data_IF_239685945627
#
_entry.id   IF_239685945627
#
_cell.length_a   1.000
_cell.length_b   1.000
_cell.length_c   1.000
_cell.angle_alpha   90.00
_cell.angle_beta   90.00
_cell.angle_gamma   90.00
#
_symmetry.space_group_name_H-M   'P 1'
#
loop_
_entity.id
_entity.type
_entity.pdbx_description
1 polymer ?
#
# COMPACT_ATOMS: atom_id res chain seq x y z
N UNK A 1 -11.71 8.91 11.44
CA UNK A 1 -10.28 8.94 11.91
C UNK A 1 -9.79 10.75 11.38
N UNK A 2 -9.38 10.90 10.29
CA UNK A 2 -9.13 12.10 9.72
C UNK A 2 -10.09 13.02 10.15
N UNK A 3 -11.35 13.03 9.64
CA UNK A 3 -12.24 14.27 9.98
C UNK A 3 -12.36 14.51 11.25
N UNK A 4 -12.34 13.20 12.32
CA UNK A 4 -12.37 13.93 13.70
C UNK A 4 -11.15 14.61 14.23
N UNK A 5 -9.86 14.50 13.33
CA UNK A 5 -8.99 15.40 13.76
C UNK A 5 -9.06 16.36 13.54
N UNK A 6 -9.81 16.92 12.25
CA UNK A 6 -9.97 18.34 11.65
C UNK A 6 -10.72 19.03 12.71
N UNK A 7 -11.59 18.04 12.72
CA UNK A 7 -13.17 19.22 13.73
C UNK A 7 -12.69 19.27 15.08
N UNK A 8 -11.62 18.22 15.59
CA UNK A 8 -10.75 18.26 17.30
C UNK A 8 -9.87 19.66 16.93
N UNK A 9 -9.21 19.80 16.14
CA UNK A 9 -8.18 19.96 16.10
C UNK A 9 -7.73 21.29 14.89
N UNK A 10 -8.99 21.01 14.07
CA UNK A 10 -8.62 22.38 12.93
C UNK A 10 -8.33 21.97 11.76
N UNK A 11 -7.33 23.31 11.10
CA UNK A 11 -6.44 22.81 9.98
C UNK A 11 -5.26 22.47 9.95
N UNK A 12 -4.58 21.54 10.91
CA UNK A 12 -3.60 21.14 10.98
C UNK A 12 -2.72 20.18 10.12
N UNK A 13 -1.59 20.33 9.65
CA UNK A 13 -1.11 19.11 8.94
C UNK A 13 -1.16 17.93 9.34
N UNK A 14 -1.99 17.06 8.97
CA UNK A 14 -1.80 15.76 8.80
C UNK A 14 -1.01 14.79 7.70
N UNK A 15 -0.29 14.06 8.61
CA UNK A 15 0.73 12.81 7.80
C UNK A 15 0.74 11.57 8.35
N UNK A 16 -0.50 10.60 7.47
CA UNK A 16 -0.09 9.42 7.55
C UNK A 16 0.97 8.88 7.22
N UNK A 17 1.73 8.60 8.23
CA UNK A 17 3.46 7.91 8.47
C UNK A 17 3.50 6.46 8.14
N UNK A 18 2.70 5.58 8.70
CA UNK A 18 2.28 3.90 8.45
C UNK A 18 1.32 3.86 8.11
N UNK A 19 0.88 2.94 7.22
CA UNK A 19 -0.45 2.27 6.96
C UNK A 19 -0.22 1.03 6.04
N UNK A 20 -0.41 -0.36 6.73
CA UNK A 20 0.09 -1.75 5.76
C UNK A 20 -1.07 -2.84 6.25
N UNK A 21 -0.77 -3.67 5.35
CA UNK A 21 -1.53 -4.77 5.49
C UNK A 21 -0.60 -5.93 5.51
N UNK A 22 -0.22 -6.97 6.63
CA UNK A 22 0.19 -8.03 6.70
C UNK A 22 -0.41 -9.05 5.78
N UNK A 23 0.41 -10.21 4.95
CA UNK A 23 0.11 -11.49 4.81
C UNK A 23 0.77 -11.91 5.19
N UNK A 24 -0.10 -13.42 5.57
CA UNK A 24 0.47 -14.66 5.66
C UNK A 24 1.33 -15.43 4.58
N UNK A 25 0.58 -14.93 3.54
CA UNK A 25 0.81 -16.14 2.31
C UNK A 25 2.42 -15.30 1.72
N UNK A 26 3.11 -16.14 1.20
CA UNK A 26 4.19 -15.32 0.21
C UNK A 26 4.19 -15.32 -0.79
N UNK A 27 3.59 -14.60 -1.40
CA UNK A 27 2.57 -14.34 -2.62
C UNK A 27 3.01 -13.02 -3.75
N UNK A 28 3.41 -12.91 -5.19
CA UNK A 28 3.64 -11.67 -5.69
C UNK A 28 1.71 -11.58 -6.30
N UNK A 29 1.02 -12.27 -5.96
CA UNK A 29 -0.33 -12.13 -6.46
C UNK A 29 -1.24 -11.55 -4.82
N UNK A 30 -0.99 -10.54 -4.49
CA UNK A 30 -1.36 -10.01 -3.10
C UNK A 30 -2.52 -9.21 -3.53
N UNK A 31 -3.62 -9.59 -4.06
CA UNK A 31 -5.03 -8.68 -4.13
C UNK A 31 -5.38 -8.14 -3.02
N UNK A 32 -5.56 -9.05 -1.73
CA UNK A 32 -5.92 -8.38 -0.67
C UNK A 32 -5.50 -6.93 -0.02
N UNK A 33 -3.85 -7.13 -0.37
CA UNK A 33 -3.16 -5.80 0.05
C UNK A 33 -3.57 -4.84 -0.94
N UNK A 34 -3.77 -4.60 -2.31
CA UNK A 34 -3.87 -4.04 -3.05
C UNK A 34 -5.80 -3.02 -2.80
N UNK A 35 -6.13 -4.33 -2.37
CA UNK A 35 -8.01 -3.30 -2.36
C UNK A 35 -7.94 -2.61 -0.73
N UNK A 36 -6.77 -3.39 0.13
CA UNK A 36 -7.01 -2.65 1.04
C UNK A 36 -6.16 -1.10 0.66
N UNK A 37 -4.98 -1.07 0.15
CA UNK A 37 -4.38 0.42 -0.29
C UNK A 37 -5.67 0.92 -1.05
N UNK A 38 -6.23 0.85 -2.10
CA UNK A 38 -7.42 1.25 -2.73
C UNK A 38 -8.56 1.93 -1.95
N UNK A 39 -8.96 1.00 -1.01
CA UNK A 39 -9.90 1.36 -0.43
C UNK A 39 -9.31 2.69 0.89
N UNK A 40 -8.23 2.31 1.91
CA UNK A 40 -7.80 3.57 2.87
C UNK A 40 -7.53 4.65 1.60
N UNK A 41 -6.62 4.40 0.49
CA UNK A 41 -6.47 5.91 -0.30
C UNK A 41 -7.79 6.80 -0.51
N UNK A 42 -8.46 6.10 -1.06
CA UNK A 42 -9.84 6.77 -1.16
C UNK A 42 -10.22 7.21 -0.23
N UNK A 43 -10.44 6.42 0.95
CA UNK A 43 -11.39 6.95 1.88
C UNK A 43 -10.22 8.36 2.67
N UNK A 44 -8.68 8.68 2.26
CA UNK A 44 -7.85 9.72 2.66
C UNK A 44 -8.51 10.28 1.67
N UNK A 45 -8.54 10.54 0.52
CA UNK A 45 -9.14 11.32 -0.96
C UNK A 45 -10.41 12.17 -0.38
N UNK A 46 -11.48 10.98 -0.17
CA UNK A 46 -12.56 12.22 0.48
C UNK A 46 -12.92 12.52 1.55
N UNK A 47 -11.72 12.33 2.62
CA UNK A 47 -11.57 13.37 3.54
C UNK A 47 -10.48 14.50 3.36
N UNK A 48 -9.93 14.94 2.57
CA UNK A 48 -9.32 15.83 1.72
C UNK A 48 -10.11 16.29 1.03
N UNK A 49 -10.98 16.03 0.17
CA UNK A 49 -12.02 16.63 -0.12
C UNK A 49 -13.44 17.42 0.67
N UNK A 50 -13.55 16.95 1.55
CA UNK A 50 -14.41 17.39 2.91
C UNK A 50 -12.94 18.11 4.03
N UNK A 51 -12.37 18.43 3.61
CA UNK A 51 -11.13 19.62 3.86
C UNK A 51 -10.34 19.56 5.05
N UNK A 52 -9.58 17.81 5.20
CA UNK A 52 -9.04 17.49 6.28
C UNK A 52 -7.57 17.91 5.49
N UNK A 53 -6.36 18.24 6.46
CA UNK A 53 -5.08 19.04 5.41
C UNK A 53 -3.96 17.97 5.30
N UNK A 54 -4.85 17.19 5.11
CA UNK A 54 -3.32 15.88 4.89
C UNK A 54 -2.60 15.80 3.43
N UNK A 55 -1.34 15.97 4.10
CA UNK A 55 0.30 16.46 3.67
C UNK A 55 0.63 14.82 2.95
N UNK A 56 0.44 13.99 3.77
CA UNK A 56 1.64 12.41 3.25
C UNK A 56 0.76 11.34 3.36
N UNK A 57 0.89 10.50 2.84
CA UNK A 57 0.40 8.70 2.81
C UNK A 57 1.24 7.82 2.48
N UNK A 58 2.34 7.12 3.51
CA UNK A 58 3.13 6.43 3.51
C UNK A 58 2.62 4.73 3.59
N UNK A 59 3.31 3.99 2.71
CA UNK A 59 2.76 2.57 2.53
C UNK A 59 3.85 1.88 3.45
N UNK A 60 3.49 1.10 4.38
CA UNK A 60 4.40 0.29 5.09
C UNK A 60 4.15 -1.49 4.42
N UNK A 61 5.01 -1.69 4.25
CA UNK A 61 6.26 -1.29 3.65
C UNK A 61 6.98 -1.45 2.37
N UNK A 62 7.88 -0.89 1.75
CA UNK A 62 7.85 -0.83 1.10
C UNK A 62 8.61 -2.18 0.30
N UNK A 63 9.72 -2.91 0.92
CA UNK A 63 9.68 -4.76 0.90
C UNK A 63 9.68 -5.28 2.20
N UNK A 64 9.39 -6.41 1.88
CA UNK A 64 9.35 -7.46 2.99
C UNK A 64 10.45 -6.99 3.63
N UNK A 65 10.30 -7.31 5.42
CA UNK A 65 11.27 -6.90 6.05
C UNK A 65 11.35 -7.93 7.40
N UNK A 66 12.01 -8.21 8.32
CA UNK A 66 11.87 -8.74 9.95
C UNK A 66 11.07 -7.84 10.48
N UNK A 67 10.35 -8.46 10.77
CA UNK A 67 8.74 -7.35 12.11
C UNK A 67 9.45 -7.71 13.47
N UNK A 68 9.40 -6.88 14.37
CA UNK A 68 10.28 -7.31 15.78
C UNK A 68 10.01 -8.18 16.74
N UNK A 69 8.60 -8.49 16.54
CA UNK A 69 7.71 -9.63 17.24
C UNK A 69 7.12 -10.58 16.98
N UNK A 70 7.26 -10.60 15.21
CA UNK A 70 6.74 -11.85 14.36
C UNK A 70 7.69 -12.20 13.35
N UNK A 71 9.03 -11.80 13.82
CA UNK A 71 10.19 -12.77 12.65
C UNK A 71 9.93 -12.18 10.55
N UNK A 72 10.12 -12.85 10.34
CA UNK A 72 10.15 -13.07 8.65
C UNK A 72 8.45 -13.46 8.25
N UNK A 73 7.45 -14.00 9.22
CA UNK A 73 6.09 -14.14 8.83
C UNK A 73 5.56 -13.09 8.02
N UNK A 74 5.27 -12.20 8.77
CA UNK A 74 4.08 -11.46 8.54
C UNK A 74 4.92 -10.52 6.98
N UNK A 75 3.75 -10.35 6.11
CA UNK A 75 4.80 -9.66 4.76
C UNK A 75 3.98 -8.40 4.51
N UNK A 76 4.62 -7.61 5.16
CA UNK A 76 3.97 -6.54 4.56
C UNK A 76 4.35 -5.56 3.41
N UNK A 77 5.31 -5.93 2.60
CA UNK A 77 6.08 -5.55 1.71
C UNK A 77 5.39 -5.52 0.55
N UNK A 78 5.57 -4.07 -0.31
CA UNK A 78 4.80 -3.73 -1.89
C UNK A 78 5.79 -5.06 -2.64
N UNK A 79 7.40 -5.11 -2.28
CA UNK A 79 8.26 -6.36 -2.71
C UNK A 79 7.70 -7.23 -2.03
N UNK A 80 8.11 -8.32 -2.64
CA UNK A 80 8.57 -10.04 -2.23
C UNK A 80 10.06 -10.10 -1.53
N UNK A 81 10.46 -10.36 -0.79
CA UNK A 81 12.13 -11.21 -0.33
C UNK A 81 12.05 -12.39 -0.24
N UNK A 82 12.53 -12.61 -1.18
CA UNK A 82 13.28 -14.19 -0.57
C UNK A 82 14.34 -14.49 0.74
N UNK A 83 13.83 -14.84 1.36
CA UNK A 83 14.62 -14.51 2.79
C UNK A 83 14.71 -15.98 2.92
N UNK A 84 14.94 -17.00 2.21
CA UNK A 84 15.75 -18.48 1.85
C UNK A 84 16.61 -18.63 0.93
N UNK A 85 16.76 -17.72 0.24
CA UNK A 85 17.52 -17.30 -1.07
C UNK A 85 18.78 -16.23 -0.61
N UNK A 86 20.11 -16.51 -0.66
CA UNK A 86 21.05 -15.62 0.04
C UNK A 86 21.77 -14.36 -0.63
N UNK A 87 21.11 -14.26 -2.00
CA UNK A 87 20.86 -13.40 -2.68
C UNK A 87 19.62 -12.22 -2.18
N UNK A 88 19.12 -12.64 -1.45
CA UNK A 88 17.44 -12.15 -1.20
C UNK A 88 16.88 -10.93 -2.59
N UNK A 89 16.65 -12.06 -3.60
CA UNK A 89 15.76 -11.62 -4.62
C UNK A 89 14.74 -10.79 -4.46
N UNK A 90 14.27 -10.06 -5.17
CA UNK A 90 13.16 -8.65 -4.47
C UNK A 90 12.52 -8.93 -6.26
N UNK A 91 10.95 -8.76 -5.84
CA UNK A 91 10.21 -8.92 -6.83
C UNK A 91 9.09 -8.29 -6.55
N UNK A 92 8.72 -7.76 -7.21
CA UNK A 92 7.30 -6.48 -7.15
C UNK A 92 5.98 -7.35 -6.89
N UNK A 93 5.03 -7.25 -6.47
CA UNK A 93 3.90 -7.70 -5.61
C UNK A 93 2.70 -6.82 -6.57
N UNK A 94 1.89 -7.46 -6.80
CA UNK A 94 0.54 -6.77 -7.64
C UNK A 94 -0.07 -5.17 -6.80
N UNK A 95 0.30 -5.20 -5.78
CA UNK A 95 -0.17 -4.08 -4.88
C UNK A 95 1.22 -2.76 -5.19
N UNK A 96 2.33 -3.82 -5.34
CA UNK A 96 3.09 -2.75 -5.92
C UNK A 96 3.08 -1.83 -7.08
N UNK A 97 2.51 -2.71 -8.22
CA UNK A 97 2.66 -2.49 -9.83
C UNK A 97 0.79 -1.43 -9.59
N UNK A 98 0.03 -1.77 -8.73
CA UNK A 98 -1.13 -0.95 -8.68
C UNK A 98 -0.64 0.57 -8.19
N UNK A 99 -0.05 0.72 -7.04
CA UNK A 99 -0.02 1.64 -6.21
C UNK A 99 1.24 2.80 -7.21
N UNK A 100 2.06 2.08 -7.86
CA UNK A 100 2.83 3.13 -9.17
C UNK A 100 2.04 3.26 -10.13
N UNK A 101 1.21 2.63 -10.61
CA UNK A 101 0.10 3.40 -11.27
C UNK A 101 -0.79 4.50 -10.74
N UNK A 102 -1.35 3.87 -9.44
CA UNK A 102 -2.00 5.20 -8.86
C UNK A 102 -0.94 6.40 -9.15
N UNK A 103 0.35 6.46 -8.23
CA UNK A 103 1.08 7.41 -7.97
C UNK A 103 1.05 8.41 -9.56
N UNK A 104 1.59 7.45 -10.58
CA UNK A 104 1.62 8.27 -12.03
C UNK A 104 0.59 9.14 -12.65
N UNK A 105 -0.49 8.26 -12.43
CA UNK A 105 -2.32 8.68 -12.97
C UNK A 105 -2.33 10.23 -11.89
N UNK A 106 -1.95 10.25 -10.34
CA UNK A 106 -3.01 11.09 -9.99
C UNK A 106 -3.86 10.67 -9.18
N UNK A 107 -4.24 9.28 -9.22
CA UNK A 107 -5.52 9.17 -8.95
C UNK A 107 -6.22 7.72 -8.96
N UNK A 108 -7.18 7.19 -8.80
CA UNK A 108 -7.94 5.96 -8.48
C UNK A 108 -8.51 5.83 -10.11
N UNK A 109 -8.14 4.78 -11.01
CA UNK A 109 -9.08 4.47 -12.22
C UNK A 109 -9.79 3.02 -11.33
N UNK A 110 -10.63 3.02 -12.51
CA UNK A 110 -11.71 1.51 -12.15
C UNK A 110 -10.90 0.27 -11.82
N UNK A 111 -11.33 -1.30 -11.67
CA UNK A 111 -11.11 -2.59 -11.46
C UNK A 111 -10.70 -2.89 -13.41
N UNK A 112 -10.40 -2.67 -14.33
CA UNK A 112 -9.65 -3.31 -15.33
C UNK A 112 -7.97 -3.17 -15.13
N UNK A 113 -7.59 -2.53 -14.31
CA UNK A 113 -6.37 -2.07 -14.14
C UNK A 113 -5.52 -3.36 -13.25
N UNK A 114 -6.34 -4.19 -12.42
CA UNK A 114 -6.08 -5.11 -11.83
C UNK A 114 -5.49 -6.24 -12.60
N UNK A 115 -6.37 -6.69 -13.66
CA UNK A 115 -6.07 -7.93 -14.64
C UNK A 115 -5.20 -7.67 -15.65
N UNK A 116 -4.74 -6.32 -16.05
CA UNK A 116 -3.95 -6.14 -16.93
C UNK A 116 -2.15 -6.10 -16.02
N UNK A 117 -2.18 -6.13 -15.07
CA UNK A 117 -1.07 -6.03 -14.48
C UNK A 117 -0.67 -7.36 -14.01
N UNK A 118 -1.24 -8.24 -14.27
CA UNK A 118 -1.23 -9.96 -14.67
C UNK A 118 -0.61 -10.51 -15.42
N UNK A 119 -0.86 -9.73 -16.56
CA UNK A 119 -0.71 -10.56 -18.45
C UNK A 119 0.42 -10.28 -18.74
N UNK A 120 1.29 -8.97 -17.89
CA UNK A 120 3.24 -9.21 -18.24
C UNK A 120 3.99 -9.60 -17.47
N UNK A 121 3.62 -10.77 -16.58
CA UNK A 121 4.43 -11.45 -16.28
C UNK A 121 4.98 -12.73 -16.69
N UNK A 122 4.59 -13.19 -17.68
CA UNK A 122 4.80 -14.07 -18.49
C UNK A 122 5.70 -14.22 -19.96
N UNK A 123 6.82 -13.31 -19.67
CA UNK A 123 7.36 -13.06 -21.17
C UNK A 123 8.65 -12.65 -20.49
#
# INVERSE_FOLDING_TARGET
MLRYLKERYGDIPIYVQETGYASSNDTVHDTDRAEYLKTYIASALAAIRDGANLKGYFVWAFMDVFEFLSGNQPRYGLYRVDFDDEARPRQAKLSARWYAGFLKKNGIHGQSELNDAGSHAEQ
#
